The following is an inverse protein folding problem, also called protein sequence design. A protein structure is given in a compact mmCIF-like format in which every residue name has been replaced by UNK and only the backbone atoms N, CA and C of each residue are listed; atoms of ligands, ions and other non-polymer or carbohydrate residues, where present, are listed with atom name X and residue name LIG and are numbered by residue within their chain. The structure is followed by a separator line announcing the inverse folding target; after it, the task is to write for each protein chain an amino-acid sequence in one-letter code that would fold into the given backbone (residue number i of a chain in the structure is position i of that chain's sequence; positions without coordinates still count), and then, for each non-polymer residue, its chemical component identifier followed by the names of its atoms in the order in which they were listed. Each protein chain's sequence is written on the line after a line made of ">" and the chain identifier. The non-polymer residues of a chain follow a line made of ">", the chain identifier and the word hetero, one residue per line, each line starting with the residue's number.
data_IF_607257134175
#
_entry.id   IF_607257134175
#
_cell.length_a   1.000
_cell.length_b   1.000
_cell.length_c   1.000
_cell.angle_alpha   90.00
_cell.angle_beta   90.00
_cell.angle_gamma   90.00
#
_symmetry.space_group_name_H-M   'P 1'
#
loop_
_entity.id
_entity.type
_entity.pdbx_description
1 polymer ?
#
# COMPACT_ATOMS: atom_id res chain seq x y z
N UNK A 1 -33.14 36.22 -6.79
CA UNK A 1 -33.90 34.97 -6.62
C UNK A 1 -32.76 34.38 -6.46
N UNK A 2 -32.77 33.31 -5.92
CA UNK A 2 -31.70 31.76 -6.08
C UNK A 2 -32.46 31.21 -6.94
N UNK A 3 -32.12 30.74 -8.01
CA UNK A 3 -32.58 29.49 -8.78
C UNK A 3 -32.87 27.93 -8.61
N UNK A 4 -32.27 28.35 -7.27
CA UNK A 4 -32.11 26.69 -6.89
C UNK A 4 -32.59 26.27 -5.66
N UNK A 5 -33.62 25.17 -5.47
CA UNK A 5 -34.95 24.61 -4.80
C UNK A 5 -34.39 23.92 -3.27
N UNK A 6 -34.31 24.17 -1.99
CA UNK A 6 -33.73 23.48 -0.96
C UNK A 6 -34.30 22.34 -1.52
N UNK A 7 -33.37 20.83 -1.30
CA UNK A 7 -33.99 19.74 -0.53
C UNK A 7 -33.95 19.22 0.29
N UNK A 8 -33.69 17.77 0.44
CA UNK A 8 -33.79 16.60 1.49
C UNK A 8 -32.46 16.66 2.39
N UNK A 9 -31.44 16.76 1.63
CA UNK A 9 -30.37 16.98 2.54
C UNK A 9 -30.12 17.86 3.86
N UNK A 10 -29.72 16.85 4.95
CA UNK A 10 -29.52 17.20 5.92
C UNK A 10 -28.42 18.45 5.99
N UNK A 11 -27.23 18.38 5.33
CA UNK A 11 -25.95 19.08 5.36
C UNK A 11 -24.99 18.13 5.83
N UNK A 12 -25.48 17.20 6.60
CA UNK A 12 -24.00 17.06 7.48
C UNK A 12 -23.13 15.94 7.42
N UNK A 13 -22.35 15.72 7.54
CA UNK A 13 -21.49 15.18 7.14
C UNK A 13 -20.69 14.35 8.37
N UNK A 14 -20.44 13.13 8.63
CA UNK A 14 -19.14 12.61 9.16
C UNK A 14 -18.21 11.65 8.57
N UNK A 15 -16.78 11.99 8.24
CA UNK A 15 -16.09 11.33 8.13
C UNK A 15 -15.25 10.03 9.01
N UNK A 16 -15.17 9.13 8.31
CA UNK A 16 -15.18 7.40 9.22
C UNK A 16 -14.00 6.81 9.13
N UNK A 17 -13.08 6.27 9.39
CA UNK A 17 -12.03 5.70 9.12
C UNK A 17 -12.63 4.50 8.80
N UNK A 18 -11.58 4.06 7.88
CA UNK A 18 -12.39 3.13 6.78
C UNK A 18 -12.60 1.82 7.31
N UNK A 19 -11.82 1.16 8.11
CA UNK A 19 -12.09 -0.05 8.74
C UNK A 19 -13.69 -0.50 9.41
N UNK A 20 -14.39 0.77 10.13
CA UNK A 20 -15.55 1.01 10.40
C UNK A 20 -16.62 0.63 9.60
N UNK A 21 -16.42 0.77 8.52
CA UNK A 21 -17.26 0.82 7.32
C UNK A 21 -17.16 -0.86 6.40
N UNK A 22 -15.64 -1.02 6.63
CA UNK A 22 -15.26 -2.39 6.23
C UNK A 22 -14.24 -3.20 6.71
N UNK A 23 -14.65 -4.10 7.87
CA UNK A 23 -13.43 -4.52 8.62
C UNK A 23 -12.62 -5.49 7.95
N UNK A 24 -12.89 -6.03 6.62
CA UNK A 24 -11.97 -6.80 5.82
C UNK A 24 -10.65 -5.65 5.17
N UNK A 25 -10.30 -4.45 5.30
CA UNK A 25 -9.53 -3.70 5.59
C UNK A 25 -8.65 -3.14 6.66
N UNK A 26 -9.25 -3.92 8.05
CA UNK A 26 -8.33 -4.36 9.08
C UNK A 26 -7.20 -5.13 8.57
N UNK A 27 -6.01 -5.48 9.75
CA UNK A 27 -5.59 -6.15 9.51
C UNK A 27 -5.66 -7.65 10.21
N UNK A 28 -5.48 -9.02 9.37
CA UNK A 28 -5.89 -10.18 10.01
C UNK A 28 -5.99 -10.19 11.57
N UNK A 29 -6.86 -11.29 11.89
CA UNK A 29 -6.92 -11.69 13.19
C UNK A 29 -7.37 -10.06 14.22
N UNK A 30 -7.76 -8.80 13.99
CA UNK A 30 -7.65 -7.95 14.58
C UNK A 30 -9.47 -7.57 14.39
N UNK A 31 -9.88 -8.21 13.43
CA UNK A 31 -11.87 -7.78 12.79
C UNK A 31 -12.39 -8.39 14.34
N UNK A 32 -13.72 -7.06 14.44
CA UNK A 32 -14.65 -7.40 15.24
C UNK A 32 -15.92 -7.68 14.84
N UNK A 33 -15.74 -7.55 13.68
CA UNK A 33 -17.64 -7.18 12.53
C UNK A 33 -17.03 -8.07 11.19
N UNK A 34 -17.65 -8.56 10.49
CA UNK A 34 -17.60 -9.41 9.40
C UNK A 34 -17.34 -8.05 8.38
N UNK A 35 -18.25 -7.08 8.32
CA UNK A 35 -18.10 -6.17 7.26
C UNK A 35 -18.15 -5.18 7.71
N UNK A 36 -19.49 -4.05 7.79
CA UNK A 36 -19.62 -2.82 8.38
C UNK A 36 -19.93 -3.06 9.89
N UNK A 37 -19.61 -2.04 10.67
CA UNK A 37 -19.82 -1.69 12.03
C UNK A 37 -21.42 -1.29 12.06
N UNK A 38 -22.50 -2.32 11.84
CA UNK A 38 -23.75 -1.61 11.79
C UNK A 38 -24.23 -0.94 12.94
N UNK A 39 -23.83 -1.07 14.07
CA UNK A 39 -24.38 -0.63 15.44
C UNK A 39 -23.96 1.18 15.03
N UNK A 40 -22.52 1.36 14.64
CA UNK A 40 -21.82 2.99 14.55
C UNK A 40 -22.86 3.43 13.58
N UNK A 41 -22.55 2.90 12.49
CA UNK A 41 -23.83 3.29 11.52
C UNK A 41 -25.42 3.41 12.10
N UNK A 42 -25.70 2.92 12.47
CA UNK A 42 -27.15 2.74 12.69
C UNK A 42 -27.78 4.25 13.61
N UNK A 43 -26.35 4.36 14.30
CA UNK A 43 -26.31 5.86 15.52
C UNK A 43 -26.36 6.94 14.25
N UNK A 44 -25.38 6.84 13.34
CA UNK A 44 -24.55 8.10 12.75
C UNK A 44 -26.08 8.56 11.93
N UNK A 45 -26.98 7.37 11.06
CA UNK A 45 -28.04 7.01 10.57
C UNK A 45 -29.34 8.12 11.32
N UNK A 46 -29.19 7.93 12.66
CA UNK A 46 -30.25 8.45 13.74
C UNK A 46 -29.95 9.65 13.78
N UNK A 47 -28.80 10.42 13.69
CA UNK A 47 -28.41 11.76 13.80
C UNK A 47 -28.59 12.46 12.27
N UNK A 48 -29.10 11.43 10.71
CA UNK A 48 -29.23 12.40 10.02
C UNK A 48 -27.80 12.61 9.13
N UNK A 49 -26.78 11.86 9.44
CA UNK A 49 -25.51 12.15 8.88
C UNK A 49 -25.31 11.55 7.68
N UNK A 50 -24.66 12.15 6.60
CA UNK A 50 -24.27 11.41 5.46
C UNK A 50 -22.66 11.03 6.25
N UNK A 51 -22.37 9.82 5.51
CA UNK A 51 -21.15 9.06 5.84
C UNK A 51 -19.78 9.62 4.51
N UNK A 52 -18.85 10.23 4.93
CA UNK A 52 -17.58 9.64 3.74
C UNK A 52 -16.69 8.83 4.61
N UNK A 53 -16.34 7.66 3.78
CA UNK A 53 -15.53 7.19 4.27
C UNK A 53 -13.67 7.04 3.88
N UNK A 54 -13.34 7.45 5.04
CA UNK A 54 -11.48 7.96 4.92
C UNK A 54 -11.17 6.80 4.14
N UNK A 55 -9.83 6.86 3.09
CA UNK A 55 -9.24 5.47 2.59
C UNK A 55 -7.95 5.14 3.67
N UNK A 56 -7.86 3.72 3.81
CA UNK A 56 -6.90 3.29 4.54
C UNK A 56 -5.62 2.95 3.72
N UNK A 57 -4.87 3.81 4.90
CA UNK A 57 -3.21 4.05 4.07
C UNK A 57 -2.69 2.48 4.21
N UNK A 58 -2.64 1.28 5.60
CA UNK A 58 -2.12 0.66 5.67
C UNK A 58 -2.52 -0.54 4.97
N UNK A 59 -4.14 -0.61 4.33
CA UNK A 59 -4.04 -1.42 3.27
C UNK A 59 -3.62 -0.64 1.70
N UNK A 60 -3.59 0.64 1.55
CA UNK A 60 -3.50 0.70 0.06
C UNK A 60 -1.82 1.12 0.20
N UNK A 61 -1.00 0.93 1.29
CA UNK A 61 0.29 0.99 1.28
C UNK A 61 0.92 -0.60 1.10
N UNK A 62 0.57 -0.95 2.22
CA UNK A 62 1.13 -2.79 2.18
C UNK A 62 -0.26 -3.78 1.59
N UNK A 63 -1.49 -3.69 1.41
CA UNK A 63 -2.11 -4.63 0.98
C UNK A 63 -2.65 -5.14 2.13
N UNK A 64 -4.11 -6.36 1.79
CA UNK A 64 -4.66 -7.02 3.01
C UNK A 64 -3.24 -8.10 3.72
N UNK A 65 -2.79 -8.70 2.79
CA UNK A 65 -2.06 -9.79 3.47
C UNK A 65 -0.91 -9.35 4.49
N UNK A 66 -1.08 -8.32 4.95
CA UNK A 66 -0.03 -7.63 5.50
C UNK A 66 -0.50 -7.72 7.43
N UNK A 67 0.71 -8.44 8.39
CA UNK A 67 0.33 -8.67 9.20
C UNK A 67 0.61 -7.02 9.91
N UNK A 68 0.46 -6.89 11.19
CA UNK A 68 0.37 -5.88 12.72
C UNK A 68 1.85 -5.55 12.25
N UNK A 69 1.17 -3.52 12.57
CA UNK A 69 2.76 -2.94 12.50
C UNK A 69 2.45 -1.79 13.61
N UNK A 70 3.63 -1.46 13.68
CA UNK A 70 3.20 -0.58 14.93
C UNK A 70 3.73 1.18 14.35
N UNK A 71 3.27 2.21 15.43
CA UNK A 71 3.29 3.61 14.60
C UNK A 71 4.86 3.63 14.30
N UNK A 72 6.08 3.34 15.28
CA UNK A 72 7.14 3.91 14.75
C UNK A 72 8.15 3.04 13.86
N UNK A 73 7.56 1.68 13.47
CA UNK A 73 7.41 1.45 11.60
C UNK A 73 7.06 2.25 10.55
N UNK A 74 5.80 2.60 10.55
CA UNK A 74 5.05 3.32 9.95
C UNK A 74 5.79 5.02 10.27
N UNK A 75 6.13 5.70 10.95
CA UNK A 75 6.51 6.72 11.24
C UNK A 75 8.03 6.59 10.07
N UNK A 76 7.79 6.36 9.13
CA UNK A 76 9.02 6.93 7.78
C UNK A 76 8.68 7.23 7.04
N UNK A 77 9.88 8.14 6.01
CA UNK A 77 9.40 9.27 5.48
C UNK A 77 8.33 8.65 3.94
N UNK A 78 8.70 7.38 3.52
CA UNK A 78 7.96 6.91 2.19
C UNK A 78 6.36 7.18 2.18
N UNK A 79 6.08 6.71 3.82
CA UNK A 79 4.47 6.09 4.58
C UNK A 79 4.05 7.15 4.97
N UNK A 80 5.41 8.46 5.58
CA UNK A 80 4.37 9.83 5.40
C UNK A 80 3.77 10.32 4.56
N UNK A 81 4.28 10.56 3.00
CA UNK A 81 4.47 11.20 1.95
C UNK A 81 3.14 10.69 1.44
N UNK A 82 3.03 9.04 1.54
CA UNK A 82 1.90 8.49 1.32
C UNK A 82 0.58 9.08 1.35
N UNK A 83 0.63 8.76 3.45
CA UNK A 83 -0.42 9.48 3.76
C UNK A 83 -0.70 10.86 3.72
N UNK A 84 0.44 11.55 3.64
CA UNK A 84 0.30 12.83 3.44
C UNK A 84 -0.44 13.55 2.22
N UNK A 85 -0.54 12.58 1.00
CA UNK A 85 -0.95 12.86 -0.35
C UNK A 85 -2.28 12.18 -0.08
N UNK A 86 -3.16 11.11 0.85
CA UNK A 86 -4.26 11.06 0.95
C UNK A 86 -5.18 11.78 1.59
N UNK A 87 -4.22 12.57 2.66
CA UNK A 87 -5.00 13.28 3.59
C UNK A 87 -5.72 14.45 2.36
N UNK A 88 -4.57 15.15 2.05
CA UNK A 88 -4.93 16.16 1.04
C UNK A 88 -6.20 15.74 -0.13
N UNK A 89 -6.11 14.70 -0.73
CA UNK A 89 -7.71 14.32 -1.32
C UNK A 89 -8.53 14.64 -0.27
N UNK A 90 -8.47 13.97 1.10
CA UNK A 90 -9.68 13.97 1.58
C UNK A 90 -9.85 15.42 2.45
N UNK A 91 -8.48 16.54 2.72
CA UNK A 91 -9.17 17.78 2.83
C UNK A 91 -10.00 18.71 1.58
N UNK A 92 -9.29 18.34 0.42
CA UNK A 92 -10.16 18.63 -0.74
C UNK A 92 -11.80 18.21 -0.65
N UNK A 93 -11.73 17.46 -0.01
CA UNK A 93 -13.61 17.05 0.06
C UNK A 93 -14.03 18.27 1.45
N UNK A 94 -13.01 18.86 2.26
CA UNK A 94 -13.73 19.28 3.99
C UNK A 94 -14.13 20.82 3.10
N UNK A 95 -13.19 20.94 2.09
CA UNK A 95 -12.94 22.44 1.72
C UNK A 95 -14.38 22.81 0.91
N UNK A 96 -14.78 22.02 0.16
CA UNK A 96 -15.62 21.82 -1.02
C UNK A 96 -17.14 21.99 -0.29
N UNK A 97 -17.30 20.52 1.14
CA UNK A 97 -18.17 21.40 1.60
C UNK A 97 -18.20 22.24 2.97
N UNK A 98 -17.24 23.19 3.02
CA UNK A 98 -17.22 24.23 3.86
C UNK A 98 -17.90 25.37 2.92
N UNK A 99 -17.48 25.27 1.26
CA UNK A 99 -17.68 26.30 -0.03
C UNK A 99 -19.26 26.35 0.04
N UNK A 100 -20.09 25.37 0.50
CA UNK A 100 -21.62 25.23 0.30
C UNK A 100 -22.16 25.14 1.53
N UNK A 101 -21.53 25.76 2.96
CA UNK A 101 -22.25 25.62 3.86
C UNK A 101 -22.72 24.52 4.62
N UNK A 102 -22.10 23.01 3.97
CA UNK A 102 -22.19 21.44 5.14
C UNK A 102 -21.15 21.36 6.16
N UNK A 103 -22.14 21.12 7.10
CA UNK A 103 -21.69 20.96 8.36
C UNK A 103 -20.84 19.44 8.39
N UNK A 104 -19.42 19.61 8.09
CA UNK A 104 -18.53 18.50 8.87
C UNK A 104 -18.47 18.11 10.18
N UNK A 105 -20.09 17.50 10.61
CA UNK A 105 -19.74 17.26 12.45
C UNK A 105 -18.42 16.92 13.51
N UNK A 106 -17.85 15.91 12.14
CA UNK A 106 -16.91 15.00 13.42
C UNK A 106 -16.33 14.25 12.53
N UNK A 107 -14.68 13.81 12.81
CA UNK A 107 -13.80 13.02 11.95
C UNK A 107 -13.66 11.34 12.89
N UNK A 108 -14.42 10.83 12.73
CA UNK A 108 -14.60 9.24 13.68
C UNK A 108 -13.53 8.18 13.48
N UNK A 109 -12.34 8.30 14.03
CA UNK A 109 -11.61 7.13 14.35
C UNK A 109 -11.16 6.50 14.84
N UNK A 110 -9.86 5.45 14.28
CA UNK A 110 -10.11 4.18 15.20
C UNK A 110 -8.60 4.14 16.13
N UNK A 111 -8.62 4.77 17.36
CA UNK A 111 -7.73 4.90 18.17
C UNK A 111 -7.03 3.35 18.80
N UNK A 112 -5.53 3.29 19.20
CA UNK A 112 -5.08 2.45 19.00
C UNK A 112 -4.21 1.78 17.67
N UNK A 113 -4.91 2.58 16.47
CA UNK A 113 -4.20 1.95 15.44
C UNK A 113 -3.37 2.78 15.03
N UNK A 114 -2.12 2.23 14.60
CA UNK A 114 -0.86 3.12 14.41
C UNK A 114 -0.96 4.47 13.37
N UNK A 115 -1.82 4.61 12.39
CA UNK A 115 -1.98 5.05 11.11
C UNK A 115 -3.44 6.04 11.51
N UNK A 116 -3.95 5.66 11.74
CA UNK A 116 -5.66 6.28 12.42
C UNK A 116 -6.15 6.24 13.95
N UNK A 117 -5.17 6.62 14.54
CA UNK A 117 -5.25 6.53 15.86
C UNK A 117 -5.21 8.12 16.36
N UNK A 118 -6.17 8.77 16.56
CA UNK A 118 -6.42 10.55 17.23
C UNK A 118 -5.68 10.87 18.24
N UNK A 119 -5.66 10.18 19.66
CA UNK A 119 -5.57 10.12 20.65
C UNK A 119 -4.04 8.83 21.35
N UNK A 120 -4.39 7.98 20.89
CA UNK A 120 -3.40 7.02 20.90
C UNK A 120 -3.51 6.05 19.50
N UNK A 121 -2.12 5.53 19.87
CA UNK A 121 -1.85 4.61 18.49
C UNK A 121 -0.65 3.61 18.96
N UNK A 122 -0.29 2.21 18.46
CA UNK A 122 0.03 1.01 18.76
C UNK A 122 1.78 1.62 18.91
N UNK A 123 2.58 1.50 19.67
CA UNK A 123 3.95 1.90 19.65
C UNK A 123 4.59 0.68 20.57
N UNK A 124 6.02 0.00 19.46
CA UNK A 124 7.00 -0.93 20.38
C UNK A 124 8.25 -0.36 19.59
N UNK A 125 9.28 -0.25 21.04
CA UNK A 125 10.24 0.37 20.94
C UNK A 125 11.82 -0.37 20.11
N UNK A 126 11.46 -1.49 20.64
CA UNK A 126 12.08 -2.71 19.84
C UNK A 126 11.52 -3.80 18.59
N UNK A 127 10.47 -2.75 17.82
CA UNK A 127 9.80 -3.03 16.58
C UNK A 127 10.85 -3.13 15.07
N UNK A 128 11.45 -3.89 15.06
CA UNK A 128 12.22 -3.80 13.18
C UNK A 128 12.70 -5.07 13.38
N UNK A 129 12.23 -6.33 12.83
CA UNK A 129 12.73 -7.54 12.56
C UNK A 129 12.96 -8.19 13.82
N UNK A 130 12.93 -9.93 14.59
CA UNK A 130 11.46 -11.07 14.05
C UNK A 130 10.27 -11.14 15.21
N UNK A 131 9.21 -11.46 14.42
CA UNK A 131 8.41 -12.20 14.99
C UNK A 131 8.54 -13.38 15.13
N UNK A 132 9.50 -13.96 14.74
CA UNK A 132 10.18 -15.34 15.10
C UNK A 132 10.78 -15.46 13.33
N UNK A 133 11.14 -16.18 13.11
CA UNK A 133 11.41 -17.22 11.61
C UNK A 133 10.50 -17.50 11.22
N UNK A 134 10.10 -16.86 10.29
CA UNK A 134 8.91 -17.77 8.93
C UNK A 134 9.66 -18.41 8.07
N UNK A 135 9.07 -19.61 7.86
CA UNK A 135 10.06 -20.20 6.53
C UNK A 135 9.60 -19.50 5.61
N UNK A 136 10.72 -19.14 4.68
CA UNK A 136 10.00 -18.55 3.51
C UNK A 136 10.51 -19.21 1.94
N UNK A 137 10.33 -19.56 1.04
CA UNK A 137 10.47 -20.12 0.26
C UNK A 137 11.07 -19.27 -1.11
N UNK A 138 12.09 -19.76 -1.66
CA UNK A 138 12.43 -18.86 -2.75
C UNK A 138 11.50 -19.25 -4.20
N UNK A 139 10.99 -18.10 -4.91
CA UNK A 139 10.17 -18.09 -6.44
C UNK A 139 10.94 -17.60 -6.89
N UNK A 140 10.22 -18.31 -8.38
CA UNK A 140 10.53 -18.06 -9.58
C UNK A 140 10.11 -16.53 -10.01
N UNK A 141 10.26 -15.75 -9.25
CA UNK A 141 9.36 -14.34 -9.95
C UNK A 141 10.60 -13.22 -9.42
N UNK A 142 10.72 -12.11 -10.53
CA UNK A 142 11.44 -10.95 -9.74
C UNK A 142 10.87 -10.25 -8.81
N UNK A 143 12.36 -9.67 -8.01
CA UNK A 143 11.14 -8.46 -6.64
C UNK A 143 10.51 -7.44 -7.13
N UNK A 144 9.59 -7.05 -6.74
CA UNK A 144 8.67 -6.11 -7.47
C UNK A 144 9.52 -4.89 -7.92
N UNK A 145 10.32 -4.17 -7.08
CA UNK A 145 11.03 -2.74 -7.98
C UNK A 145 11.74 -3.28 -9.37
N UNK A 146 12.32 -4.48 -9.62
CA UNK A 146 12.45 -4.77 -10.43
C UNK A 146 11.60 -5.27 -12.04
N UNK A 147 10.51 -6.06 -11.38
CA UNK A 147 9.21 -5.84 -12.21
C UNK A 147 9.06 -4.93 -13.00
N UNK A 148 8.45 -3.53 -11.83
CA UNK A 148 8.01 -2.31 -12.67
C UNK A 148 9.04 -1.60 -13.23
N UNK A 149 10.35 -1.82 -12.91
CA UNK A 149 11.28 -1.14 -13.41
C UNK A 149 11.43 -1.48 -14.88
N UNK A 150 11.43 -3.04 -15.31
CA UNK A 150 11.05 -3.44 -16.80
C UNK A 150 10.17 -3.09 -17.39
N UNK A 151 8.87 -3.22 -16.85
CA UNK A 151 7.53 -2.69 -17.21
C UNK A 151 7.55 -1.18 -17.59
N UNK A 152 8.47 -0.52 -16.62
CA UNK A 152 8.88 1.18 -17.15
C UNK A 152 9.36 1.19 -18.33
N UNK A 153 10.42 0.72 -18.37
CA UNK A 153 11.69 0.72 -19.42
C UNK A 153 11.09 0.09 -20.99
N UNK A 154 10.22 -0.82 -20.63
CA UNK A 154 9.35 -1.19 -21.80
C UNK A 154 8.74 -0.30 -22.77
N UNK A 155 7.81 0.51 -21.37
CA UNK A 155 6.52 1.49 -21.72
C UNK A 155 7.22 2.73 -22.21
N UNK A 156 8.40 3.25 -22.10
CA UNK A 156 9.00 3.72 -22.99
C UNK A 156 9.68 3.98 -23.72
N UNK A 157 10.19 2.56 -24.25
CA UNK A 157 10.34 2.40 -25.49
C UNK A 157 12.34 2.02 -25.45
N UNK A 158 12.82 2.37 -23.55
CA UNK A 158 14.22 2.40 -23.73
C UNK A 158 14.75 1.11 -24.04
N UNK A 159 16.03 0.86 -24.32
CA UNK A 159 17.01 -0.43 -24.61
C UNK A 159 16.71 -1.03 -23.15
N UNK A 160 16.38 -2.16 -22.95
CA UNK A 160 16.68 -2.71 -21.70
C UNK A 160 18.16 -3.13 -21.47
N UNK A 161 18.95 -2.90 -20.42
CA UNK A 161 20.44 -3.50 -20.15
C UNK A 161 20.30 -4.54 -20.14
N UNK A 162 20.94 -5.81 -19.66
CA UNK A 162 21.56 -6.72 -19.22
C UNK A 162 21.33 -6.63 -17.63
N UNK A 163 20.25 -7.47 -16.96
CA UNK A 163 19.79 -7.61 -15.10
C UNK A 163 20.42 -9.20 -15.37
N UNK A 164 21.56 -8.90 -14.36
CA UNK A 164 21.90 -9.95 -13.29
C UNK A 164 21.38 -10.14 -12.05
N UNK A 165 20.93 -11.34 -11.32
CA UNK A 165 20.35 -11.10 -9.91
C UNK A 165 21.77 -12.03 -9.55
N UNK A 166 22.29 -11.45 -8.50
CA UNK A 166 23.25 -12.26 -7.77
C UNK A 166 22.19 -13.16 -6.43
N UNK A 167 22.65 -14.43 -6.40
CA UNK A 167 21.92 -15.28 -5.55
C UNK A 167 22.56 -15.53 -4.29
N UNK A 168 22.49 -14.25 -3.62
CA UNK A 168 22.52 -13.63 -1.98
C UNK A 168 21.40 -14.50 -1.10
N UNK A 169 20.29 -14.85 -1.32
CA UNK A 169 19.66 -15.32 -0.91
C UNK A 169 19.16 -16.53 -0.50
N UNK A 170 20.04 -17.61 -1.43
CA UNK A 170 20.53 -18.59 -1.37
C UNK A 170 21.41 -19.29 -0.19
N UNK A 171 21.15 -19.89 0.77
CA UNK A 171 21.40 -19.84 1.87
C UNK A 171 22.93 -21.56 1.80
N UNK A 172 22.33 -22.23 0.20
CA UNK A 172 23.03 -23.26 0.32
C UNK A 172 24.22 -22.85 -0.58
N UNK A 173 24.54 -21.23 -1.18
CA UNK A 173 25.56 -21.10 -1.80
C UNK A 173 26.75 -20.09 -0.93
N UNK A 174 27.67 -20.15 -1.21
CA UNK A 174 29.12 -19.65 -0.61
C UNK A 174 29.32 -17.95 -1.56
N UNK A 175 29.73 -17.30 -0.81
CA UNK A 175 30.42 -16.01 -1.77
C UNK A 175 30.92 -16.45 -2.56
N UNK A 176 32.05 -17.13 -2.44
CA UNK A 176 33.07 -18.06 -3.00
C UNK A 176 31.81 -18.42 -4.87
N UNK A 177 31.31 -19.18 -4.72
CA UNK A 177 30.69 -20.08 -5.49
C UNK A 177 29.68 -18.51 -6.45
N UNK A 178 29.41 -17.46 -5.62
CA UNK A 178 28.28 -16.26 -6.41
C UNK A 178 29.13 -15.57 -7.19
N UNK A 179 30.32 -15.62 -6.85
CA UNK A 179 31.45 -14.43 -7.61
C UNK A 179 31.64 -15.26 -8.45
N UNK A 180 32.25 -16.69 -8.73
CA UNK A 180 32.69 -17.16 -9.46
C UNK A 180 31.58 -17.16 -10.87
N UNK A 181 30.24 -17.28 -10.60
CA UNK A 181 28.92 -17.69 -11.33
C UNK A 181 28.69 -15.58 -11.69
N UNK A 182 29.28 -15.03 -11.21
CA UNK A 182 29.12 -13.21 -11.61
C UNK A 182 30.15 -13.27 -12.79
N UNK A 183 31.06 -13.22 -12.11
CA UNK A 183 32.78 -13.42 -12.70
C UNK A 183 32.85 -13.79 -14.49
N UNK A 184 31.82 -14.77 -14.64
CA UNK A 184 31.50 -15.99 -16.28
C UNK A 184 30.27 -15.04 -16.54
N UNK A 185 29.40 -14.50 -16.21
CA UNK A 185 28.59 -13.52 -16.38
C UNK A 185 29.13 -12.29 -17.16
N UNK A 186 29.57 -11.63 -16.41
CA UNK A 186 30.60 -10.22 -16.75
C UNK A 186 31.14 -11.03 -17.94
N UNK A 187 32.11 -11.78 -18.22
CA UNK A 187 32.90 -12.10 -19.01
C UNK A 187 32.25 -12.59 -20.28
N UNK A 188 31.40 -13.11 -19.86
CA UNK A 188 30.10 -13.35 -21.72
C UNK A 188 29.57 -12.25 -22.04
N UNK A 189 29.37 -11.19 -21.22
CA UNK A 189 28.65 -10.03 -21.52
C UNK A 189 29.28 -8.74 -21.85
N UNK A 190 30.43 -8.72 -21.96
CA UNK A 190 31.58 -8.14 -22.50
C UNK A 190 31.99 -8.91 -24.01
N UNK A 191 32.31 -10.09 -23.82
CA UNK A 191 32.89 -10.75 -24.99
C UNK A 191 31.65 -10.69 -26.06
N UNK A 192 30.56 -10.50 -26.56
CA UNK A 192 29.69 -10.42 -27.01
C UNK A 192 28.81 -8.79 -27.75
N UNK A 193 29.60 -8.04 -28.34
CA UNK A 193 29.25 -6.92 -28.87
C UNK A 193 27.56 -6.75 -30.13
N UNK A 194 26.96 -7.78 -30.12
CA UNK A 194 26.03 -7.90 -30.65
C UNK A 194 24.83 -7.92 -29.87
N UNK A 195 24.37 -8.54 -29.20
CA UNK A 195 23.37 -9.40 -28.24
C UNK A 195 22.56 -7.99 -27.57
N UNK A 196 22.61 -6.49 -28.51
CA UNK A 196 21.57 -5.35 -27.68
C UNK A 196 19.97 -5.74 -27.96
N UNK A 197 19.85 -7.07 -28.51
CA UNK A 197 18.30 -6.91 -28.88
C UNK A 197 17.14 -8.43 -28.89
N UNK A 198 18.16 -9.06 -28.58
CA UNK A 198 17.75 -11.05 -28.57
C UNK A 198 16.77 -11.34 -27.13
N UNK A 199 17.33 -10.59 -26.01
CA UNK A 199 16.77 -11.07 -24.50
C UNK A 199 15.44 -10.68 -24.62
N UNK A 200 14.50 -10.19 -24.90
CA UNK A 200 13.41 -10.20 -25.18
C UNK A 200 12.20 -11.45 -25.36
N UNK A 201 13.00 -12.65 -25.73
CA UNK A 201 12.72 -13.85 -26.27
C UNK A 201 11.99 -14.84 -24.97
N UNK A 202 12.33 -14.55 -23.77
CA UNK A 202 12.05 -15.56 -22.83
C UNK A 202 11.61 -15.50 -21.64
N UNK A 203 11.73 -14.06 -21.23
CA UNK A 203 10.67 -13.71 -20.01
C UNK A 203 9.44 -12.88 -20.69
N UNK A 204 8.47 -13.41 -20.92
CA UNK A 204 7.39 -13.18 -21.00
C UNK A 204 6.53 -12.58 -19.96
N UNK A 205 6.23 -11.28 -19.90
CA UNK A 205 5.71 -10.40 -18.52
C UNK A 205 4.63 -10.78 -19.00
N UNK A 206 3.51 -11.59 -19.24
CA UNK A 206 2.17 -11.47 -19.48
C UNK A 206 2.28 -12.69 -18.72
N UNK A 207 3.20 -14.01 -18.56
CA UNK A 207 3.09 -15.22 -17.56
C UNK A 207 3.48 -14.72 -15.99
N UNK A 208 3.56 -13.59 -15.41
CA UNK A 208 3.72 -13.30 -14.19
C UNK A 208 2.07 -12.16 -13.51
N UNK A 209 1.26 -13.08 -14.08
CA UNK A 209 -0.25 -12.61 -13.96
C UNK A 209 -1.08 -13.70 -12.99
N UNK A 210 -0.16 -14.56 -12.48
CA UNK A 210 -0.75 -16.22 -11.95
C UNK A 210 0.19 -16.17 -11.21
N UNK A 211 -0.09 -15.76 -9.50
CA UNK A 211 -0.40 -16.50 -8.45
C UNK A 211 -1.15 -15.63 -7.55
#
# INVERSE_FOLDING_TARGET
>A
MSLHKEDARSKKIIFVANCLLNANNKVREFARYSGMFSEVIRILDHFGLGVMQLPCPETLYMGNQRWWNSRNLYDNTGYRRFCRQLASQTTDYLENYEKVDYDVVAILTCDGSPTCGSTMSSYCEDWGGRPKEVPRTLVDQPGIYMEELKKEIMERQLPVPFIYGLAMDDRNRTNDQILAAFSEFMENMLATPENKQETLAKTDVKSWRQH
#
